data_IF_062183921517
#
_entry.id   IF_062183921517
#
_cell.length_a   1.000
_cell.length_b   1.000
_cell.length_c   1.000
_cell.angle_alpha   90.00
_cell.angle_beta   90.00
_cell.angle_gamma   90.00
#
_symmetry.space_group_name_H-M   'P 1'
#
loop_
_entity.id
_entity.type
_entity.pdbx_description
1 polymer ?
#
# COMPACT_ATOMS: atom_id res chain seq x y z
N UNK A 1 -15.95 14.33 19.40
CA UNK A 1 -14.68 15.16 18.69
C UNK A 1 -15.05 15.67 17.00
N UNK A 2 -14.99 16.85 16.70
CA UNK A 2 -14.77 17.31 15.53
C UNK A 2 -13.59 16.66 14.59
N UNK A 3 -13.90 16.57 13.20
CA UNK A 3 -12.83 15.87 12.30
C UNK A 3 -11.55 16.65 12.91
N UNK A 4 -11.09 17.72 12.75
CA UNK A 4 -10.25 18.07 13.52
C UNK A 4 -9.52 17.24 14.51
N UNK A 5 -9.89 17.16 15.37
CA UNK A 5 -9.82 16.95 16.72
C UNK A 5 -9.42 15.88 16.16
N UNK A 6 -9.78 14.71 16.07
CA UNK A 6 -10.00 13.39 15.88
C UNK A 6 -8.12 12.86 15.20
N UNK A 7 -8.18 13.81 14.17
CA UNK A 7 -6.67 13.89 13.17
C UNK A 7 -5.89 13.80 14.57
N UNK A 8 -5.66 15.33 14.97
CA UNK A 8 -5.13 15.23 16.04
C UNK A 8 -4.51 14.32 17.02
N UNK A 9 -5.90 13.30 17.38
CA UNK A 9 -5.68 12.54 18.26
C UNK A 9 -5.37 11.14 17.84
N UNK A 10 -5.41 11.24 16.59
CA UNK A 10 -4.57 9.74 15.67
C UNK A 10 -3.02 10.18 15.65
N UNK A 11 -2.75 11.93 15.49
CA UNK A 11 -1.61 12.08 15.40
C UNK A 11 -0.76 11.54 16.60
N UNK A 12 -1.42 11.75 17.65
CA UNK A 12 -0.98 11.91 18.85
C UNK A 12 0.03 10.30 19.36
N UNK A 13 -0.66 9.24 19.00
CA UNK A 13 -0.88 8.24 18.80
C UNK A 13 0.19 7.40 17.98
N UNK A 14 0.43 8.21 16.65
CA UNK A 14 1.86 8.01 15.82
C UNK A 14 2.74 8.16 16.88
N UNK A 15 3.17 8.79 17.81
CA UNK A 15 4.28 9.22 18.86
C UNK A 15 4.71 7.53 19.16
N UNK A 16 4.13 7.09 19.58
CA UNK A 16 4.10 4.92 20.23
C UNK A 16 5.03 4.52 19.05
N UNK A 17 4.94 4.55 17.97
CA UNK A 17 6.12 3.43 17.14
C UNK A 17 5.15 2.06 16.81
N UNK A 18 6.27 1.62 16.12
CA UNK A 18 5.62 -0.04 16.12
C UNK A 18 6.05 -1.05 17.51
N UNK A 19 4.72 -0.82 18.13
CA UNK A 19 4.79 -2.33 19.37
C UNK A 19 4.35 -3.84 18.60
N UNK A 20 5.19 -4.48 19.06
CA UNK A 20 4.80 -6.03 18.13
C UNK A 20 4.14 -6.25 19.73
N UNK A 21 2.72 -6.80 18.88
CA UNK A 21 1.77 -7.77 19.76
C UNK A 21 0.55 -7.53 19.28
N UNK A 22 -0.13 -8.41 19.74
CA UNK A 22 -1.83 -8.53 19.81
C UNK A 22 -2.85 -8.15 20.30
N UNK A 23 -2.56 -8.62 21.85
CA UNK A 23 -3.05 -7.69 23.06
C UNK A 23 -4.05 -6.65 22.99
N UNK A 24 -2.99 -5.82 22.83
CA UNK A 24 -3.46 -4.34 22.86
C UNK A 24 -4.66 -4.07 21.58
N UNK A 25 -4.44 -4.76 20.42
CA UNK A 25 -5.68 -4.56 19.18
C UNK A 25 -6.90 -5.43 19.80
N UNK A 26 -6.68 -6.47 20.40
CA UNK A 26 -8.11 -7.71 20.94
C UNK A 26 -8.64 -6.89 21.99
N UNK A 27 -7.78 -6.58 22.82
CA UNK A 27 -8.41 -5.73 23.93
C UNK A 27 -9.20 -3.95 23.08
N UNK A 28 -8.92 -3.66 22.65
CA UNK A 28 -9.71 -2.83 22.03
C UNK A 28 -10.85 -3.45 21.10
N UNK A 29 -10.67 -3.99 20.49
CA UNK A 29 -11.46 -4.54 19.59
C UNK A 29 -12.71 -5.02 20.87
N UNK A 30 -12.29 -6.14 21.99
CA UNK A 30 -13.40 -6.35 23.09
C UNK A 30 -14.04 -4.82 23.11
N UNK A 31 -13.30 -3.75 23.19
CA UNK A 31 -13.80 -3.04 24.00
C UNK A 31 -15.18 -2.01 23.08
N UNK A 32 -15.60 -2.47 22.21
CA UNK A 32 -16.53 -2.33 20.95
C UNK A 32 -17.08 -3.48 20.73
N UNK A 33 -17.33 -4.49 21.25
CA UNK A 33 -17.95 -5.65 21.17
C UNK A 33 -17.35 -6.81 19.91
N UNK A 34 -16.26 -7.03 19.77
CA UNK A 34 -15.45 -7.92 18.43
C UNK A 34 -16.35 -7.33 17.81
N UNK A 35 -16.29 -6.20 16.84
CA UNK A 35 -16.64 -6.44 15.07
C UNK A 35 -16.30 -7.01 14.04
N UNK A 36 -15.15 -7.86 14.27
CA UNK A 36 -14.26 -8.48 13.41
C UNK A 36 -15.29 -9.84 13.13
N UNK A 37 -15.69 -10.43 13.81
CA UNK A 37 -15.99 -11.52 14.79
C UNK A 37 -17.64 -11.91 13.23
N UNK A 38 -18.14 -10.28 13.31
CA UNK A 38 -19.40 -10.57 12.13
C UNK A 38 -18.72 -9.79 10.99
N UNK A 39 -17.57 -9.67 10.53
CA UNK A 39 -17.30 -9.46 8.99
C UNK A 39 -16.55 -10.79 8.38
N UNK A 40 -16.02 -10.53 7.41
CA UNK A 40 -15.62 -12.03 6.29
C UNK A 40 -14.78 -11.13 5.43
N UNK A 41 -13.38 -11.82 6.04
CA UNK A 41 -11.71 -11.31 5.14
C UNK A 41 -11.48 -12.03 4.27
N UNK A 42 -10.61 -11.31 3.12
CA UNK A 42 -9.05 -11.49 2.79
C UNK A 42 -8.53 -10.72 3.16
N UNK A 43 -7.38 -11.52 3.38
CA UNK A 43 -6.24 -11.22 4.68
C UNK A 43 -5.08 -11.21 4.13
N UNK A 44 -4.54 -9.73 3.72
CA UNK A 44 -3.63 -9.98 2.54
C UNK A 44 -2.32 -9.40 2.85
N UNK A 45 -1.05 -10.16 3.14
CA UNK A 45 0.67 -9.62 3.31
C UNK A 45 1.06 -9.94 2.01
N UNK A 46 2.44 -8.73 2.14
CA UNK A 46 3.56 -8.84 0.90
C UNK A 46 4.53 -7.92 1.91
N UNK A 47 5.56 -7.60 0.45
CA UNK A 47 6.37 -6.73 0.69
C UNK A 47 5.79 -5.78 -0.53
N UNK A 48 5.54 -6.20 -1.84
CA UNK A 48 5.07 -5.31 -2.61
C UNK A 48 3.95 -6.33 -2.91
N UNK A 49 3.07 -5.00 -4.14
CA UNK A 49 1.66 -5.57 -4.68
C UNK A 49 0.68 -5.96 -3.65
N UNK A 50 0.26 -5.58 -2.37
CA UNK A 50 -0.83 -5.93 -1.15
C UNK A 50 -1.65 -4.87 -1.84
N UNK A 51 -1.59 -3.18 -1.90
CA UNK A 51 -2.82 -2.75 -2.18
C UNK A 51 -2.76 -2.89 -3.37
N UNK A 52 -2.17 -3.20 -4.57
CA UNK A 52 -3.07 -3.47 -6.15
C UNK A 52 -3.96 -5.03 -5.62
N UNK A 53 -3.23 -5.64 -5.06
CA UNK A 53 -4.13 -7.15 -5.22
C UNK A 53 -5.30 -6.59 -4.34
N UNK A 54 -5.16 -5.83 -3.62
CA UNK A 54 -6.56 -5.75 -2.52
C UNK A 54 -7.25 -5.25 -3.43
N UNK A 55 -6.85 -3.96 -4.16
CA UNK A 55 -7.82 -3.34 -5.25
C UNK A 55 -8.38 -4.02 -6.53
N UNK A 56 -7.90 -4.73 -6.75
CA UNK A 56 -8.17 -6.38 -7.52
C UNK A 56 -9.33 -6.53 -7.17
N UNK A 57 -9.05 -7.23 -5.88
CA UNK A 57 -10.45 -8.40 -5.37
C UNK A 57 -11.74 -7.34 -5.29
N UNK A 58 -11.28 -5.74 -4.50
CA UNK A 58 -12.84 -4.86 -4.36
C UNK A 58 -12.96 -4.72 -5.38
N UNK A 59 -12.33 -4.52 -6.88
CA UNK A 59 -13.08 -3.54 -7.92
C UNK A 59 -14.07 -4.92 -8.63
N UNK A 60 -13.18 -6.52 -8.35
CA UNK A 60 -14.03 -7.55 -8.97
C UNK A 60 -15.64 -7.83 -8.24
N UNK A 61 -15.25 -7.98 -6.64
CA UNK A 61 -16.04 -8.20 -6.04
C UNK A 61 -17.59 -7.11 -6.18
N UNK A 62 -17.21 -6.13 -6.15
CA UNK A 62 -17.74 -4.85 -6.40
C UNK A 62 -18.68 -4.76 -7.38
N UNK A 63 -17.69 -5.09 -8.93
CA UNK A 63 -18.73 -5.29 -10.19
C UNK A 63 -19.60 -6.41 -10.20
N UNK A 64 -19.32 -7.60 -9.15
CA UNK A 64 -20.62 -8.38 -8.95
C UNK A 64 -21.58 -8.22 -7.78
N UNK A 65 -21.55 -6.99 -7.50
CA UNK A 65 -22.98 -6.21 -6.77
C UNK A 65 -21.91 -6.40 -5.00
N UNK A 66 -21.24 -6.98 -4.90
CA UNK A 66 -21.15 -7.09 -3.17
C UNK A 66 -20.82 -5.71 -2.57
N UNK A 67 -21.04 -5.52 -1.52
CA UNK A 67 -21.03 -4.25 -0.66
C UNK A 67 -19.42 -4.91 -0.15
N UNK A 68 -17.93 -3.70 -0.23
CA UNK A 68 -17.02 -4.18 -0.27
C UNK A 68 -16.28 -3.01 0.95
N UNK A 69 -15.58 -3.78 1.91
CA UNK A 69 -14.40 -2.81 2.33
C UNK A 69 -13.14 -3.29 2.19
N UNK A 70 -12.74 -1.68 2.29
CA UNK A 70 -11.09 -1.85 1.62
C UNK A 70 -10.27 -1.22 2.35
N UNK A 71 -9.40 -1.97 3.66
CA UNK A 71 -8.23 -1.41 4.30
C UNK A 71 -7.18 -1.77 3.63
N UNK A 72 -6.13 -0.44 3.82
CA UNK A 72 -5.06 -0.34 3.18
C UNK A 72 -4.03 0.75 3.42
N UNK A 73 -2.89 0.92 3.44
CA UNK A 73 -2.12 1.74 3.82
C UNK A 73 -0.57 1.71 3.27
N UNK A 74 0.13 3.08 3.40
CA UNK A 74 -0.26 4.30 3.99
C UNK A 74 -1.35 4.81 3.08
N UNK A 75 -1.82 5.64 3.37
CA UNK A 75 -2.77 6.97 2.41
C UNK A 75 -1.69 7.66 1.54
N UNK A 76 -2.51 8.35 0.58
CA UNK A 76 -1.57 9.25 -0.02
C UNK A 76 -1.60 10.34 0.22
N UNK A 77 -2.80 10.88 0.04
CA UNK A 77 -3.59 12.76 0.99
C UNK A 77 -4.53 12.44 1.95
N UNK A 78 -5.24 12.13 1.77
CA UNK A 78 -6.17 11.66 2.68
C UNK A 78 -6.20 10.68 3.60
N UNK A 79 -6.60 10.81 5.11
CA UNK A 79 -6.71 9.57 5.88
C UNK A 79 -7.54 8.23 5.54
N UNK A 80 -8.89 9.26 5.40
CA UNK A 80 -10.00 8.19 4.65
C UNK A 80 -9.98 7.41 3.61
N UNK A 81 -8.82 7.27 3.17
CA UNK A 81 -7.83 6.56 1.68
C UNK A 81 -7.80 5.15 2.46
N UNK A 82 -7.73 5.05 3.36
CA UNK A 82 -7.28 3.91 4.27
C UNK A 82 -8.77 3.09 4.79
N UNK A 83 -9.44 3.64 4.82
CA UNK A 83 -10.83 2.50 5.44
C UNK A 83 -11.84 2.92 3.81
N UNK A 84 -12.16 2.25 2.79
CA UNK A 84 -12.92 2.58 2.08
C UNK A 84 -14.49 1.39 2.26
N UNK A 85 -15.40 1.82 2.35
CA UNK A 85 -16.71 1.25 2.07
C UNK A 85 -16.96 1.41 0.37
N UNK A 86 -17.56 0.24 -0.41
CA UNK A 86 -17.70 0.47 -2.04
C UNK A 86 -17.22 1.08 -3.05
N UNK A 87 -15.69 0.77 -2.55
CA UNK A 87 -14.68 2.30 -3.15
C UNK A 87 -14.56 3.59 -2.31
N UNK A 88 -15.84 4.20 -1.65
CA UNK A 88 -15.73 5.44 -1.23
C UNK A 88 -15.00 5.37 0.21
N UNK A 89 -14.11 6.53 0.13
CA UNK A 89 -13.17 7.04 1.65
C UNK A 89 -14.35 7.26 2.41
N UNK A 90 -14.03 6.83 3.64
CA UNK A 90 -14.35 7.14 5.22
C UNK A 90 -14.57 8.57 5.27
N UNK A 91 -15.68 9.55 5.38
CA UNK A 91 -15.75 10.60 5.48
C UNK A 91 -15.36 10.86 7.00
N UNK A 92 -14.78 12.57 6.99
CA UNK A 92 -13.95 12.93 8.42
C UNK A 92 -14.92 12.65 9.55
N UNK A 93 -16.25 13.48 9.17
CA UNK A 93 -17.15 13.49 10.58
C UNK A 93 -17.72 11.93 10.49
N UNK A 94 -17.43 10.81 9.66
CA UNK A 94 -17.63 9.43 10.63
C UNK A 94 -16.39 8.64 10.86
N UNK A 95 -15.10 9.32 10.34
CA UNK A 95 -14.26 9.25 11.19
C UNK A 95 -14.21 9.72 12.67
N UNK A 96 -14.30 10.92 12.76
CA UNK A 96 -14.65 11.54 14.22
C UNK A 96 -14.99 11.32 15.23
N UNK A 97 -16.74 10.53 14.20
CA UNK A 97 -17.75 9.60 15.59
C UNK A 97 -17.11 7.94 15.95
N UNK A 98 -15.90 7.65 15.03
CA UNK A 98 -15.49 6.26 15.76
C UNK A 98 -14.51 6.45 16.08
N UNK A 99 -14.12 7.71 15.70
CA UNK A 99 -13.07 7.59 16.15
C UNK A 99 -12.90 7.85 18.35
N UNK A 100 -13.94 8.86 18.19
CA UNK A 100 -14.65 9.59 19.26
C UNK A 100 -15.02 8.31 20.15
N UNK A 101 -15.86 7.25 19.74
CA UNK A 101 -16.60 6.40 20.52
C UNK A 101 -15.48 4.97 21.06
N UNK A 102 -14.29 4.81 19.77
CA UNK A 102 -13.76 4.11 20.48
C UNK A 102 -12.72 4.15 21.45
N UNK A 103 -12.15 6.25 21.51
CA UNK A 103 -11.57 6.15 22.90
C UNK A 103 -12.24 6.33 23.79
N UNK A 104 -13.90 6.35 23.94
CA UNK A 104 -14.50 6.68 25.30
C UNK A 104 -14.39 5.45 25.86
N UNK A 105 -14.63 3.86 24.87
CA UNK A 105 -14.60 2.91 25.34
C UNK A 105 -13.10 2.01 25.57
N UNK A 106 -12.22 2.51 24.98
CA UNK A 106 -11.20 2.30 25.55
C UNK A 106 -10.89 1.87 26.99
N UNK A 107 -9.59 0.70 27.41
CA UNK A 107 -9.62 0.86 29.12
C UNK A 107 -8.50 1.97 29.20
N UNK A 108 -9.01 2.25 30.45
CA UNK A 108 -7.58 3.56 30.78
C UNK A 108 -6.55 3.15 31.09
N UNK A 109 -6.38 2.01 31.13
CA UNK A 109 -4.42 1.44 31.21
C UNK A 109 -4.18 0.96 29.96
N UNK A 110 -5.04 0.98 28.63
CA UNK A 110 -4.27 1.07 27.21
C UNK A 110 -4.33 1.68 26.64
N UNK A 111 -2.82 1.74 26.08
CA UNK A 111 -2.08 2.91 25.26
C UNK A 111 -1.35 2.05 23.87
N UNK A 112 -2.54 2.38 22.90
CA UNK A 112 -2.26 1.72 21.64
C UNK A 112 -1.54 2.98 20.65
N UNK A 113 -0.81 2.06 19.54
CA UNK A 113 -0.37 2.28 18.76
C UNK A 113 -1.33 3.13 17.88
N UNK A 114 -1.16 4.10 16.70
CA UNK A 114 -1.75 4.68 15.88
C UNK A 114 -2.54 3.42 14.69
N UNK A 115 -1.28 2.83 14.56
CA UNK A 115 -2.09 1.07 13.75
C UNK A 115 -3.08 0.44 14.61
N UNK A 116 -2.72 -0.19 15.40
CA UNK A 116 -3.60 -0.80 16.54
C UNK A 116 -4.75 0.03 16.26
N UNK A 117 -5.05 1.64 16.83
CA UNK A 117 -6.54 1.86 16.87
C UNK A 117 -6.98 2.32 15.80
N UNK A 118 -6.14 2.27 14.68
CA UNK A 118 -7.11 2.79 13.39
C UNK A 118 -7.17 1.15 12.58
N UNK A 119 -7.13 0.17 13.07
CA UNK A 119 -7.27 -0.96 12.55
C UNK A 119 -8.68 -1.01 13.44
N UNK A 120 -9.30 -1.01 14.05
CA UNK A 120 -10.55 -1.50 14.93
C UNK A 120 -11.34 -0.36 14.46
N UNK A 121 -10.96 0.83 14.54
CA UNK A 121 -11.77 2.05 13.72
C UNK A 121 -12.53 1.54 12.17
N UNK A 122 -11.37 0.54 11.63
CA UNK A 122 -11.87 0.47 10.63
C UNK A 122 -13.17 -0.80 10.36
N UNK A 123 -12.25 -1.78 11.34
CA UNK A 123 -13.65 -2.80 11.77
C UNK A 123 -14.85 -2.15 12.49
N UNK A 124 -15.13 -1.56 12.83
CA UNK A 124 -15.79 -0.51 13.43
C UNK A 124 -16.88 -0.23 12.30
N UNK A 125 -16.22 0.82 11.29
CA UNK A 125 -16.66 1.32 10.24
C UNK A 125 -17.68 0.34 9.30
N UNK A 126 -16.90 -1.05 8.93
CA UNK A 126 -17.06 -1.97 8.13
C UNK A 126 -18.20 -2.65 8.77
N UNK A 127 -18.73 -2.87 10.40
CA UNK A 127 -19.19 -3.71 10.86
C UNK A 127 -20.60 -2.52 10.55
N UNK A 128 -20.67 -1.64 11.46
CA UNK A 128 -21.91 -0.46 10.86
C UNK A 128 -22.44 -0.41 9.08
N UNK A 129 -20.94 -0.35 8.67
CA UNK A 129 -21.67 -0.07 6.94
C UNK A 129 -22.12 -1.61 6.46
N UNK A 130 -22.59 -3.01 7.36
CA UNK A 130 -22.69 -4.61 6.77
C UNK A 130 -22.02 -4.51 5.55
N UNK A 131 -21.11 -4.54 5.30
CA UNK A 131 -19.93 -4.99 4.17
C UNK A 131 -20.27 -6.26 3.99
N UNK A 132 -20.05 -6.98 2.85
CA UNK A 132 -20.51 -8.48 2.75
C UNK A 132 -18.74 -9.25 2.91
N UNK A 133 -17.94 -8.36 2.27
CA UNK A 133 -16.47 -8.33 2.47
C UNK A 133 -15.21 -7.79 2.60
N UNK A 134 -14.60 -7.81 3.15
CA UNK A 134 -13.45 -6.87 3.32
C UNK A 134 -12.03 -7.55 2.89
N UNK A 135 -11.38 -6.48 2.27
CA UNK A 135 -10.12 -6.52 1.55
C UNK A 135 -9.12 -6.16 2.61
N UNK A 136 -8.58 -7.07 3.50
CA UNK A 136 -7.91 -6.28 4.89
C UNK A 136 -6.00 -6.76 4.41
N UNK A 137 -5.25 -5.64 4.60
CA UNK A 137 -3.98 -5.40 3.75
C UNK A 137 -3.22 -5.04 5.50
N UNK A 138 -1.73 -5.91 5.24
CA UNK A 138 -1.23 -5.96 6.70
C UNK A 138 -0.46 -4.35 6.46
N UNK A 139 -0.49 -3.87 7.75
CA UNK A 139 0.63 -2.62 7.61
C UNK A 139 2.12 -3.18 7.37
N UNK A 140 2.20 -4.16 8.34
CA UNK A 140 3.64 -4.54 8.05
C UNK A 140 4.13 -5.77 8.69
N UNK A 141 4.59 -6.25 8.19
CA UNK A 141 5.28 -7.79 8.39
C UNK A 141 3.50 -9.17 8.45
N UNK A 142 3.12 -9.66 9.17
CA UNK A 142 1.67 -10.40 9.21
C UNK A 142 1.58 -11.14 10.49
N UNK A 143 2.86 -11.41 11.15
CA UNK A 143 2.35 -12.13 12.50
C UNK A 143 2.06 -11.68 13.66
N UNK A 144 2.60 -10.49 13.68
CA UNK A 144 2.31 -9.68 14.82
C UNK A 144 1.64 -8.25 15.01
N UNK A 145 1.23 -7.91 13.36
CA UNK A 145 0.58 -6.93 12.70
C UNK A 145 -0.93 -6.82 13.55
N UNK A 146 -1.13 -5.89 13.57
CA UNK A 146 -2.57 -5.33 14.21
C UNK A 146 -3.57 -5.72 13.31
N UNK A 147 -3.75 -5.79 12.23
CA UNK A 147 -4.39 -6.80 11.22
C UNK A 147 -4.95 -8.32 11.20
N UNK A 148 -3.57 -8.66 12.31
CA UNK A 148 -3.64 -10.39 12.58
C UNK A 148 -4.60 -11.20 13.51
N UNK A 149 -5.42 -10.34 14.13
CA UNK A 149 -6.58 -10.48 14.87
C UNK A 149 -7.73 -11.06 14.10
N UNK A 150 -7.78 -11.15 13.00
CA UNK A 150 -8.78 -11.96 12.36
C UNK A 150 -8.51 -13.35 11.79
N UNK A 151 -9.75 -14.16 11.17
CA UNK A 151 -9.67 -15.61 10.84
C UNK A 151 -10.09 -15.18 9.59
N UNK A 152 -9.59 -15.17 8.56
CA UNK A 152 -9.90 -15.14 7.20
C UNK A 152 -10.22 -16.20 6.66
N UNK A 153 -11.45 -15.87 5.70
CA UNK A 153 -11.93 -16.84 4.43
C UNK A 153 -10.44 -17.76 3.45
N UNK A 154 -9.66 -16.39 3.02
CA UNK A 154 -8.37 -17.01 2.20
C UNK A 154 -7.40 -15.65 3.08
N UNK A 155 -6.11 -16.27 3.10
CA UNK A 155 -4.74 -15.63 3.23
C UNK A 155 -4.18 -15.35 2.27
N UNK A 156 -3.40 -14.17 1.70
CA UNK A 156 -2.71 -13.94 0.43
C UNK A 156 -1.68 -13.57 0.64
N UNK A 157 -0.48 -14.20 -0.16
CA UNK A 157 1.00 -13.70 0.31
C UNK A 157 1.74 -12.87 -1.35
N UNK A 158 1.16 -11.70 -1.15
CA UNK A 158 1.86 -11.21 -3.18
C UNK A 158 3.52 -11.54 -2.85
N UNK A 159 4.08 -10.62 -2.45
CA UNK A 159 5.94 -10.99 -2.91
C UNK A 159 6.70 -10.94 -1.97
N UNK A 160 7.75 -11.67 -1.99
CA UNK A 160 8.87 -11.52 -0.46
C UNK A 160 10.36 -11.11 -1.38
N UNK A 161 10.43 -9.85 -0.53
CA UNK A 161 11.58 -9.18 -0.75
C UNK A 161 12.41 -8.56 0.81
N UNK A 162 13.32 -8.26 0.17
CA UNK A 162 14.23 -7.10 1.08
C UNK A 162 13.44 -5.97 1.43
N UNK A 163 12.91 -5.64 2.75
CA UNK A 163 12.08 -3.84 3.32
C UNK A 163 12.10 -4.63 4.63
N UNK A 164 11.86 -3.04 5.15
CA UNK A 164 12.24 -2.92 6.69
C UNK A 164 13.03 -4.19 7.34
N UNK A 165 14.21 -4.69 6.97
CA UNK A 165 14.94 -5.74 7.57
C UNK A 165 14.96 -5.56 9.03
N UNK A 166 15.12 -4.01 9.69
CA UNK A 166 15.11 -3.72 11.25
C UNK A 166 13.87 -4.32 12.27
N UNK A 167 12.66 -4.61 11.47
CA UNK A 167 11.70 -5.37 12.18
C UNK A 167 11.62 -6.63 11.90
N UNK A 168 11.70 -6.89 10.49
CA UNK A 168 11.25 -8.08 9.86
C UNK A 168 12.42 -9.11 9.94
N UNK A 169 13.61 -8.84 10.04
CA UNK A 169 14.76 -9.44 9.48
C UNK A 169 15.36 -9.32 8.63
N UNK A 170 17.10 -10.38 8.96
CA UNK A 170 17.92 -9.92 7.93
C UNK A 170 17.82 -10.13 6.42
N UNK A 171 17.11 -11.47 6.85
CA UNK A 171 16.98 -12.54 5.40
C UNK A 171 15.17 -12.39 4.56
N UNK A 172 15.58 -12.96 3.46
CA UNK A 172 13.98 -13.04 2.81
C UNK A 172 13.47 -14.30 3.51
N UNK A 173 14.18 -14.98 3.99
CA UNK A 173 13.45 -16.33 4.79
C UNK A 173 12.53 -15.85 6.24
N UNK A 174 13.27 -15.10 6.92
CA UNK A 174 12.91 -14.31 8.00
C UNK A 174 11.37 -13.23 7.53
N UNK A 175 11.44 -12.32 6.75
CA UNK A 175 10.68 -11.53 6.69
C UNK A 175 9.42 -12.47 5.74
N UNK A 176 9.11 -13.65 5.03
CA UNK A 176 8.76 -14.46 4.91
C UNK A 176 7.91 -15.31 6.14
N UNK A 177 8.51 -15.87 6.78
CA UNK A 177 8.29 -16.35 8.36
C UNK A 177 7.29 -15.24 9.15
N UNK A 178 7.44 -13.90 9.19
CA UNK A 178 6.78 -12.73 9.37
C UNK A 178 5.26 -13.05 8.85
N UNK A 179 5.72 -12.77 7.15
CA UNK A 179 4.60 -12.87 6.60
C UNK A 179 3.52 -14.07 6.57
N UNK A 180 4.04 -15.11 6.37
CA UNK A 180 3.33 -16.80 6.80
C UNK A 180 2.78 -16.72 8.08
N UNK A 181 2.68 -15.58 8.96
CA UNK A 181 2.00 -15.49 10.88
C UNK A 181 0.25 -15.18 9.92
N UNK A 182 -0.13 -14.55 9.26
CA UNK A 182 -1.56 -14.55 8.74
C UNK A 182 -2.16 -15.66 8.09
N UNK A 183 -1.41 -16.64 8.07
CA UNK A 183 -1.95 -18.08 7.81
C UNK A 183 -2.10 -18.60 8.96
N UNK A 184 -3.83 -19.07 8.69
CA UNK A 184 -4.96 -19.99 10.04
C UNK A 184 -4.95 -21.34 9.50
N UNK A 185 -5.61 -21.87 10.69
CA UNK A 185 -5.37 -23.30 10.65
C UNK A 185 -6.78 -23.60 10.00
N UNK A 186 -6.35 -24.63 8.82
CA UNK A 186 -7.45 -24.98 7.77
C UNK A 186 -7.79 -23.91 6.90
N UNK A 187 -7.18 -22.90 6.83
CA UNK A 187 -7.38 -21.65 5.61
C UNK A 187 -6.71 -21.79 4.62
N UNK A 188 -7.32 -21.46 3.28
CA UNK A 188 -6.58 -21.69 1.93
C UNK A 188 -5.43 -20.81 2.37
N UNK A 189 -4.34 -20.62 1.76
CA UNK A 189 -3.02 -19.63 1.33
C UNK A 189 -2.70 -19.48 0.02
N UNK A 190 -2.84 -18.57 -0.64
CA UNK A 190 -2.50 -18.19 -2.15
C UNK A 190 -1.45 -17.14 -1.59
N UNK A 191 -0.52 -17.68 -3.09
CA UNK A 191 0.89 -16.72 -2.85
C UNK A 191 1.37 -16.57 -4.55
N UNK A 192 2.03 -16.00 -4.88
CA UNK A 192 2.83 -15.57 -6.14
C UNK A 192 4.47 -15.08 -5.74
N UNK A 193 4.79 -15.38 -4.35
CA UNK A 193 6.43 -15.97 -4.56
C UNK A 193 6.75 -16.81 -5.18
N UNK A 194 7.78 -16.59 -5.83
CA UNK A 194 8.90 -17.16 -7.01
C UNK A 194 10.08 -17.28 -6.13
N UNK A 195 10.60 -16.78 -4.93
CA UNK A 195 12.13 -16.84 -4.77
C UNK A 195 11.58 -18.63 -3.60
N UNK A 196 12.77 -19.53 -4.20
CA UNK A 196 12.72 -20.91 -3.83
C UNK A 196 12.48 -20.72 -1.94
N UNK A 197 13.58 -19.57 -1.38
CA UNK A 197 13.49 -20.12 -0.08
C UNK A 197 12.71 -19.09 0.63
N UNK A 198 12.23 -18.03 0.18
CA UNK A 198 10.57 -17.27 0.82
C UNK A 198 9.34 -18.77 0.24
N UNK A 199 9.10 -19.45 -0.38
CA UNK A 199 7.97 -20.15 -0.75
C UNK A 199 8.17 -21.19 -0.18
N UNK A 200 9.28 -22.06 0.14
CA UNK A 200 9.32 -22.92 0.75
C UNK A 200 9.18 -23.12 2.24
N UNK A 201 9.28 -21.82 3.26
CA UNK A 201 9.04 -21.40 4.16
C UNK A 201 7.60 -21.00 4.19
N UNK A 202 6.38 -20.47 3.15
CA UNK A 202 5.12 -20.56 3.32
C UNK A 202 4.68 -21.40 2.92
N UNK A 203 5.09 -22.59 2.04
CA UNK A 203 4.73 -24.26 1.94
C UNK A 203 4.70 -24.67 3.90
N UNK A 204 6.29 -24.70 3.92
CA UNK A 204 6.47 -25.14 5.51
C UNK A 204 5.46 -24.76 6.22
N UNK A 205 4.70 -23.33 6.67
CA UNK A 205 3.59 -22.91 7.42
C UNK A 205 2.54 -23.35 7.02
N UNK A 206 2.06 -24.09 5.77
CA UNK A 206 1.01 -24.16 5.56
C UNK A 206 0.51 -25.79 5.71
N UNK A 207 1.33 -26.11 5.44
CA UNK A 207 1.51 -27.31 5.79
C UNK A 207 1.51 -27.58 7.59
N UNK A 208 1.90 -26.82 8.20
CA UNK A 208 1.92 -27.00 9.95
C UNK A 208 0.58 -26.64 10.48
N UNK A 209 -0.40 -26.12 9.12
CA UNK A 209 -1.94 -25.47 10.02
C UNK A 209 -2.80 -26.55 9.01
N UNK A 210 -2.10 -27.45 8.44
CA UNK A 210 -2.87 -27.46 7.59
C UNK A 210 -3.81 -26.84 6.41
N UNK A 211 -3.18 -26.08 5.75
CA UNK A 211 -3.81 -25.00 4.87
C UNK A 211 -3.41 -25.13 3.23
N UNK A 212 -4.46 -25.74 2.73
CA UNK A 212 -4.48 -25.69 1.13
C UNK A 212 -3.02 -24.37 0.38
N UNK A 213 -2.28 -24.46 0.10
CA UNK A 213 -1.03 -23.38 -0.41
C UNK A 213 -1.51 -23.75 -1.89
N UNK A 214 -2.34 -22.53 -2.68
CA UNK A 214 -2.12 -22.37 -4.14
C UNK A 214 -1.10 -21.17 -4.52
N UNK A 215 0.07 -21.77 -4.96
CA UNK A 215 1.08 -20.81 -5.72
C UNK A 215 0.46 -20.66 -7.30
N UNK A 216 0.71 -19.39 -7.64
CA UNK A 216 0.09 -18.65 -8.76
C UNK A 216 1.65 -18.26 -9.41
N UNK A 217 1.84 -19.25 -10.02
CA UNK A 217 3.19 -19.46 -11.36
C UNK A 217 3.08 -18.77 -12.82
N UNK A 218 4.70 -18.30 -12.92
CA UNK A 218 4.46 -17.96 -14.20
C UNK A 218 3.72 -18.74 -15.54
N UNK A 219 3.59 -19.84 -15.39
CA UNK A 219 2.35 -20.85 -16.15
C UNK A 219 0.81 -20.05 -15.96
N UNK A 220 0.21 -19.36 -14.61
CA UNK A 220 -0.73 -18.91 -14.71
C UNK A 220 -1.14 -17.90 -14.79
N UNK A 221 0.24 -17.17 -14.63
CA UNK A 221 0.44 -15.25 -15.22
C UNK A 221 0.09 -15.51 -16.65
N UNK A 222 0.67 -16.45 -17.70
CA UNK A 222 0.91 -16.36 -18.80
C UNK A 222 -0.47 -17.04 -19.70
N UNK A 223 -1.06 -17.83 -18.71
CA UNK A 223 -2.96 -18.23 -19.14
C UNK A 223 -4.01 -17.43 -19.18
N UNK A 224 -3.77 -16.24 -17.86
CA UNK A 224 -4.47 -14.96 -17.82
C UNK A 224 -4.68 -14.14 -19.26
N UNK A 225 -6.14 -14.45 -19.13
CA UNK A 225 -6.62 -13.45 -20.77
C UNK A 225 -6.90 -12.25 -20.36
N UNK A 226 -7.66 -11.53 -19.23
CA UNK A 226 -8.75 -10.59 -18.54
C UNK A 226 -7.56 -9.51 -19.21
N UNK A 227 -8.42 -8.29 -19.37
CA UNK A 227 -7.47 -7.34 -19.29
C UNK A 227 -7.71 -6.45 -17.70
N UNK A 228 -6.30 -6.22 -18.26
CA UNK A 228 -5.92 -5.43 -16.33
C UNK A 228 -5.51 -3.74 -16.98
N UNK A 229 -6.02 -2.67 -16.16
CA UNK A 229 -6.09 -1.65 -16.28
C UNK A 229 -4.69 -1.09 -15.25
N UNK A 230 -4.30 -1.69 -14.60
CA UNK A 230 -3.22 -1.40 -13.83
C UNK A 230 -1.46 -1.48 -15.06
N UNK A 231 -0.68 -0.69 -14.40
CA UNK A 231 0.72 -1.17 -15.89
C UNK A 231 1.46 -1.75 -15.41
N UNK A 232 2.37 -2.78 -15.96
CA UNK A 232 3.44 -3.20 -15.40
C UNK A 232 3.18 -5.08 -15.72
N UNK A 233 4.35 -5.71 -16.05
CA UNK A 233 4.27 -7.25 -15.93
C UNK A 233 3.63 -7.59 -14.50
N UNK A 234 3.98 -6.67 -13.23
CA UNK A 234 4.30 -7.40 -11.98
C UNK A 234 2.48 -6.76 -11.76
N UNK A 235 1.61 -6.15 -12.21
CA UNK A 235 0.35 -6.27 -11.78
C UNK A 235 -0.40 -7.01 -12.24
N UNK A 236 -0.18 -7.83 -14.18
CA UNK A 236 -0.84 -8.68 -14.29
C UNK A 236 -0.11 -10.09 -12.84
N UNK A 237 0.75 -10.51 -12.42
CA UNK A 237 0.85 -10.89 -11.48
C UNK A 237 -0.25 -10.87 -10.14
N UNK A 238 0.14 -9.73 -9.95
CA UNK A 238 -0.97 -9.04 -8.15
C UNK A 238 -2.37 -9.19 -9.18
N UNK A 239 -3.06 -9.07 -10.55
CA UNK A 239 -4.08 -9.46 -10.86
C UNK A 239 -4.40 -10.90 -10.91
N UNK A 240 -3.65 -11.70 -11.49
CA UNK A 240 -3.72 -13.36 -11.25
C UNK A 240 -4.29 -14.07 -9.93
N UNK A 241 -3.16 -13.54 -8.82
CA UNK A 241 -3.26 -13.42 -7.65
C UNK A 241 -4.52 -12.99 -7.42
N UNK A 242 -5.23 -12.20 -7.22
CA UNK A 242 -6.50 -11.44 -7.10
C UNK A 242 -7.75 -12.70 -7.70
N UNK A 243 -7.29 -12.72 -9.33
CA UNK A 243 -8.93 -13.81 -9.87
C UNK A 243 -8.50 -14.98 -9.24
N UNK A 244 -7.13 -15.94 -8.98
CA UNK A 244 -7.39 -17.20 -8.27
C UNK A 244 -8.15 -17.36 -7.04
N UNK A 245 -7.69 -16.10 -6.22
CA UNK A 245 -8.16 -16.36 -5.05
C UNK A 245 -10.09 -15.69 -5.07
N UNK A 246 -10.57 -15.27 -6.17
CA UNK A 246 -11.82 -15.16 -5.89
C UNK A 246 -12.62 -16.53 -6.80
N UNK A 247 -11.85 -16.72 -7.50
CA UNK A 247 -12.35 -18.53 -8.00
C UNK A 247 -12.60 -19.40 -7.03
N UNK A 248 -11.36 -19.20 -5.89
CA UNK A 248 -11.43 -20.44 -4.50
C UNK A 248 -12.35 -20.16 -3.51
N UNK A 249 -13.25 -18.44 -3.71
CA UNK A 249 -14.03 -18.26 -2.82
C UNK A 249 -15.59 -17.96 -3.79
N UNK A 250 -15.37 -18.60 -4.82
CA UNK A 250 -16.75 -18.82 -6.07
C UNK A 250 -17.81 -19.15 -4.93
N UNK A 251 -17.89 -20.32 -3.86
CA UNK A 251 -18.79 -20.63 -3.02
C UNK A 251 -19.15 -19.67 -1.90
N UNK A 252 -18.74 -18.71 -1.90
CA UNK A 252 -19.07 -17.53 -0.57
C UNK A 252 -19.55 -16.69 -1.22
N UNK A 253 -18.66 -16.55 -2.66
CA UNK A 253 -19.10 -15.22 -2.87
C UNK A 253 -18.66 -15.71 -4.74
N UNK A 254 -19.96 -15.59 -5.12
CA UNK A 254 -20.52 -16.37 -6.76
C UNK A 254 -19.64 -14.64 -7.69
N UNK A 255 -18.72 -14.84 -8.48
CA UNK A 255 -18.32 -13.73 -9.10
C UNK A 255 -18.15 -14.35 -10.64
N UNK A 256 -18.92 -14.12 -11.25
CA UNK A 256 -18.74 -14.51 -13.27
C UNK A 256 -17.50 -13.61 -13.72
N UNK A 257 -17.28 -14.58 -15.18
CA UNK A 257 -16.31 -14.54 -16.31
C UNK A 257 -16.15 -12.92 -16.38
N UNK A 258 -17.60 -12.32 -16.49
CA UNK A 258 -17.74 -11.22 -17.22
C UNK A 258 -17.86 -9.73 -15.84
N UNK A 259 -18.08 -10.24 -14.43
CA UNK A 259 -17.67 -9.23 -13.82
C UNK A 259 -16.17 -9.36 -13.97
N UNK A 260 -15.09 -10.55 -13.57
CA UNK A 260 -13.77 -10.70 -13.38
C UNK A 260 -13.47 -9.47 -14.23
N UNK A 261 -13.75 -9.83 -15.71
CA UNK A 261 -13.50 -8.55 -16.73
C UNK A 261 -14.13 -7.35 -16.51
N UNK A 262 -14.73 -7.02 -16.57
CA UNK A 262 -15.43 -5.43 -15.47
C UNK A 262 -14.24 -4.96 -14.99
N UNK A 263 -14.31 -5.75 -13.28
CA UNK A 263 -13.71 -5.53 -12.40
C UNK A 263 -11.85 -5.39 -12.07
N UNK A 264 -11.66 -6.04 -13.50
CA UNK A 264 -9.79 -5.83 -13.77
C UNK A 264 -9.44 -5.36 -14.69
N UNK A 265 -10.61 -4.51 -15.73
CA UNK A 265 -10.11 -3.82 -16.96
C UNK A 265 -10.68 -2.11 -16.20
N UNK A 266 -11.31 -2.21 -14.60
CA UNK A 266 -11.90 -0.45 -14.42
C UNK A 266 -11.39 -0.20 -12.74
N UNK A 267 -10.35 -1.43 -12.28
CA UNK A 267 -9.53 -1.29 -11.26
C UNK A 267 -8.46 0.15 -11.32
N UNK A 268 -9.08 0.85 -10.43
CA UNK A 268 -7.90 1.90 -10.46
C UNK A 268 -7.05 2.15 -9.22
N UNK A 269 -5.67 2.31 -9.07
CA UNK A 269 -4.74 2.14 -7.87
C UNK A 269 -4.40 3.56 -7.74
N UNK A 270 -4.72 4.75 -7.17
CA UNK A 270 -3.32 6.13 -7.31
C UNK A 270 -1.90 5.40 -6.99
N UNK A 271 -1.33 6.42 -7.45
CA UNK A 271 0.55 5.96 -7.18
C UNK A 271 1.03 4.81 -7.64
N UNK A 272 0.49 3.78 -8.72
CA UNK A 272 0.81 2.45 -9.28
C UNK A 272 1.01 2.71 -10.44
N UNK A 273 1.36 2.89 -11.25
CA UNK A 273 2.00 3.25 -12.62
C UNK A 273 0.98 4.41 -13.17
N UNK A 274 0.49 5.43 -12.19
CA UNK A 274 -0.57 6.00 -12.72
C UNK A 274 -0.24 6.92 -13.69
N UNK A 275 -0.87 7.13 -15.19
CA UNK A 275 -0.77 7.91 -16.04
C UNK A 275 -2.17 8.83 -16.44
N UNK A 276 -1.74 10.25 -16.41
CA UNK A 276 -2.39 11.31 -16.60
C UNK A 276 -1.67 12.43 -17.42
N UNK A 277 -2.96 12.81 -17.80
CA UNK A 277 -2.44 14.41 -18.76
C UNK A 277 -2.87 15.56 -18.06
N UNK A 278 -1.83 16.48 -18.02
CA UNK A 278 -2.16 17.60 -17.81
C UNK A 278 -1.61 18.99 -18.55
N UNK A 279 -2.78 19.55 -19.23
CA UNK A 279 -2.11 20.38 -20.87
C UNK A 279 -1.49 18.92 -21.52
N UNK A 280 -0.63 19.41 -22.11
CA UNK A 280 0.51 18.85 -23.35
C UNK A 280 1.44 18.03 -22.33
N UNK A 281 1.66 17.89 -20.94
CA UNK A 281 2.20 16.97 -20.09
C UNK A 281 1.59 15.83 -20.24
N UNK A 282 2.51 14.60 -20.06
CA UNK A 282 2.05 13.33 -19.65
C UNK A 282 3.34 13.59 -18.18
N UNK A 283 2.16 12.75 -17.55
CA UNK A 283 2.54 12.40 -16.02
C UNK A 283 2.98 10.91 -15.75
N UNK A 284 3.49 10.30 -15.13
CA UNK A 284 3.71 9.27 -14.80
C UNK A 284 3.81 9.11 -13.19
N UNK A 285 3.01 8.38 -12.17
CA UNK A 285 3.01 8.52 -10.60
C UNK A 285 3.20 7.25 -10.14
N UNK A 286 4.77 6.69 -9.65
CA UNK A 286 4.82 5.64 -9.05
C UNK A 286 5.44 5.50 -7.36
N UNK A 287 4.50 4.64 -6.63
CA UNK A 287 5.42 4.41 -5.52
C UNK A 287 6.16 3.74 -5.05
N UNK A 288 7.49 3.57 -6.29
CA UNK A 288 8.26 2.94 -5.90
C UNK A 288 8.96 3.16 -4.67
N UNK A 289 9.61 2.17 -3.53
CA UNK A 289 10.39 2.90 -2.56
C UNK A 289 11.33 1.92 -2.01
N UNK A 290 11.28 0.87 -2.76
CA UNK A 290 12.22 -0.22 -2.52
C UNK A 290 13.48 -1.17 -3.87
N UNK A 291 13.75 -1.81 -3.60
CA UNK A 291 15.00 -2.27 -5.01
C UNK A 291 14.32 -2.99 -5.85
N UNK A 292 13.26 -3.70 -5.26
CA UNK A 292 12.46 -4.64 -6.40
C UNK A 292 11.09 -3.93 -6.67
N UNK A 293 10.80 -2.81 -5.97
CA UNK A 293 10.13 -1.71 -6.62
C UNK A 293 10.66 -0.87 -7.75
N UNK A 294 11.75 -0.62 -7.45
CA UNK A 294 12.38 0.14 -8.79
C UNK A 294 12.22 -0.76 -9.43
N UNK A 295 13.23 -1.73 -9.65
CA UNK A 295 13.36 -2.56 -10.46
C UNK A 295 12.26 -2.68 -11.21
N UNK A 296 10.87 -2.83 -10.84
CA UNK A 296 9.37 -3.37 -12.05
C UNK A 296 9.05 -1.99 -12.15
N UNK A 297 9.19 -1.02 -11.52
CA UNK A 297 8.99 0.15 -11.89
C UNK A 297 10.00 0.90 -13.34
N UNK A 298 11.02 0.86 -13.59
CA UNK A 298 11.95 0.56 -14.93
C UNK A 298 11.43 -0.44 -15.62
N UNK A 299 11.08 -1.91 -15.55
CA UNK A 299 10.59 -2.58 -16.94
C UNK A 299 9.26 -2.43 -16.86
N UNK A 300 8.28 -1.87 -15.99
CA UNK A 300 7.30 -0.75 -16.69
C UNK A 300 7.35 -0.17 -17.66
N UNK A 301 7.95 0.96 -17.00
CA UNK A 301 8.37 2.12 -17.76
C UNK A 301 8.77 1.67 -19.40
N UNK A 302 9.49 0.74 -19.64
CA UNK A 302 10.63 0.14 -20.61
C UNK A 302 9.56 -0.26 -21.45
N UNK A 303 8.75 -0.99 -20.79
CA UNK A 303 7.64 -2.04 -21.80
C UNK A 303 6.72 -0.83 -22.76
N UNK A 304 5.74 0.09 -21.48
CA UNK A 304 4.86 0.93 -21.54
C UNK A 304 5.29 2.32 -22.65
N UNK A 305 6.09 2.75 -22.44
CA UNK A 305 7.22 3.71 -22.78
C UNK A 305 8.43 3.85 -23.66
N UNK A 306 8.30 2.80 -24.69
CA UNK A 306 9.91 2.17 -24.71
C UNK A 306 11.16 3.12 -25.41
N UNK A 307 10.65 4.41 -25.94
CA UNK A 307 11.45 5.75 -26.88
C UNK A 307 11.29 6.64 -26.26
N UNK A 308 10.78 6.43 -24.80
CA UNK A 308 10.41 8.24 -24.30
C UNK A 308 11.14 7.79 -22.57
N UNK A 309 12.05 8.80 -22.26
CA UNK A 309 12.76 8.92 -21.41
C UNK A 309 12.04 10.36 -20.51
N UNK A 310 11.61 10.26 -19.43
CA UNK A 310 10.93 10.94 -18.69
C UNK A 310 11.87 11.84 -17.94
N UNK A 311 12.03 13.32 -17.66
CA UNK A 311 12.19 14.08 -16.69
C UNK A 311 11.69 13.27 -15.22
N UNK A 312 12.54 13.18 -14.13
CA UNK A 312 11.99 12.23 -13.51
C UNK A 312 12.48 13.16 -12.08
N UNK A 313 10.92 13.10 -11.02
CA UNK A 313 11.02 13.62 -9.80
C UNK A 313 11.38 12.76 -8.88
N UNK A 314 12.27 12.72 -7.76
CA UNK A 314 12.76 12.21 -7.10
C UNK A 314 12.18 12.48 -5.53
N UNK A 315 12.12 12.03 -4.11
CA UNK A 315 11.69 11.65 -3.27
C UNK A 315 12.11 10.60 -2.06
N UNK A 316 13.10 10.66 -1.58
CA UNK A 316 13.52 9.68 -1.20
C UNK A 316 13.41 9.38 0.27
N UNK A 317 12.98 8.75 1.04
CA UNK A 317 13.29 8.44 2.43
C UNK A 317 14.75 7.47 3.10
N UNK A 318 15.56 8.10 3.90
CA UNK A 318 16.87 7.86 4.77
C UNK A 318 16.78 6.24 5.40
N UNK A 319 15.89 5.79 5.52
CA UNK A 319 15.33 4.58 6.07
C UNK A 319 15.39 3.18 4.71
N UNK A 320 15.45 3.38 3.57
CA UNK A 320 14.93 2.60 2.63
C UNK A 320 16.80 2.98 2.05
N UNK A 321 16.56 1.37 1.01
CA UNK A 321 18.12 1.92 0.06
C UNK A 321 18.41 2.59 -1.10
N UNK A 322 17.92 4.02 -0.45
CA UNK A 322 17.93 4.94 -1.70
C UNK A 322 18.65 5.50 -2.31
N UNK A 323 20.54 4.82 -1.76
CA UNK A 323 21.68 5.34 -3.04
C UNK A 323 21.24 4.23 -4.19
N UNK A 324 20.88 2.87 -3.90
CA UNK A 324 21.05 2.02 -4.64
C UNK A 324 19.68 2.26 -5.55
N UNK A 325 18.39 2.43 -4.82
CA UNK A 325 17.40 2.91 -5.87
C UNK A 325 17.61 3.90 -6.73
N UNK A 326 18.35 5.11 -6.26
CA UNK A 326 18.62 6.34 -7.04
C UNK A 326 19.70 6.24 -8.75
N UNK A 327 20.71 5.18 -8.14
CA UNK A 327 21.42 4.61 -9.10
C UNK A 327 20.49 3.91 -10.48
N UNK A 328 19.45 3.06 -9.91
CA UNK A 328 19.13 1.89 -10.58
C UNK A 328 18.27 2.85 -11.27
N UNK A 329 17.51 4.38 -10.81
CA UNK A 329 16.55 4.88 -11.43
C UNK A 329 17.65 5.91 -12.75
N UNK A 330 18.23 6.24 -12.35
CA UNK A 330 19.03 7.07 -12.95
C UNK A 330 19.04 6.32 -14.75
N UNK A 331 19.28 5.60 -15.20
CA UNK A 331 19.49 4.79 -16.75
C UNK A 331 18.12 5.37 -17.56
N UNK A 332 16.95 5.54 -16.97
CA UNK A 332 15.47 5.56 -17.05
C UNK A 332 15.13 6.63 -17.26
N UNK A 333 15.55 7.86 -17.31
CA UNK A 333 15.68 8.97 -17.24
C UNK A 333 16.31 10.10 -18.42
N UNK A 334 15.40 11.04 -18.77
CA UNK A 334 16.79 11.91 -19.44
C UNK A 334 17.48 12.91 -18.58
N UNK A 335 16.87 13.32 -17.69
CA UNK A 335 17.31 14.52 -16.33
C UNK A 335 16.31 13.85 -14.89
N UNK A 336 17.09 14.55 -13.92
CA UNK A 336 16.67 13.85 -12.29
C UNK A 336 16.62 15.29 -11.87
N UNK A 337 15.54 15.36 -11.33
CA UNK A 337 14.94 16.44 -10.39
C UNK A 337 14.88 16.20 -9.02
N UNK A 338 15.43 16.36 -7.90
CA UNK A 338 15.51 15.96 -6.54
C UNK A 338 15.10 16.81 -5.53
N UNK A 339 14.16 16.53 -4.65
CA UNK A 339 13.58 17.60 -3.61
C UNK A 339 13.30 16.45 -2.21
N UNK A 340 13.22 17.28 -1.02
CA UNK A 340 12.62 16.60 0.12
C UNK A 340 11.32 16.21 -0.33
N UNK A 341 11.35 15.13 0.70
CA UNK A 341 9.94 14.69 1.29
C UNK A 341 9.39 15.30 2.88
N UNK A 342 8.16 15.69 2.65
CA UNK A 342 7.93 16.49 3.91
C UNK A 342 7.91 15.43 5.04
N UNK A 343 8.99 14.40 5.60
CA UNK A 343 9.37 13.65 6.32
C UNK A 343 10.39 13.95 7.48
N UNK A 344 10.39 14.04 8.66
CA UNK A 344 11.78 13.48 9.50
C UNK A 344 12.90 12.50 8.92
N UNK A 345 12.18 11.92 8.40
CA UNK A 345 13.23 10.59 7.64
C UNK A 345 13.92 11.19 6.12
N UNK A 346 13.46 12.31 5.50
CA UNK A 346 13.90 12.74 4.43
C UNK A 346 15.00 12.09 4.33
N UNK A 347 15.76 11.85 2.57
CA UNK A 347 17.04 12.68 2.34
C UNK A 347 17.08 13.57 1.84
N UNK A 348 18.51 14.77 1.77
CA UNK A 348 18.51 15.82 1.89
C UNK A 348 18.36 15.88 0.61
N UNK A 349 17.85 16.70 -0.72
CA UNK A 349 18.14 16.86 -2.00
C UNK A 349 19.92 17.13 -2.64
N UNK A 350 20.21 17.82 -1.91
CA UNK A 350 21.70 18.07 -1.72
C UNK A 350 22.80 16.44 -1.74
N UNK A 351 22.51 15.95 -0.66
CA UNK A 351 22.63 14.46 -0.47
C UNK A 351 22.46 13.29 -1.69
N UNK A 352 21.31 13.39 -2.34
CA UNK A 352 20.79 12.77 -3.09
C UNK A 352 21.28 12.99 -4.09
N UNK A 353 21.89 13.92 -4.59
CA UNK A 353 22.93 14.99 -6.17
C UNK A 353 23.97 14.34 -6.11
N UNK A 354 24.72 14.30 -4.61
CA UNK A 354 26.06 13.83 -4.49
C UNK A 354 26.28 12.57 -4.58
N UNK A 355 25.16 11.83 -3.92
CA UNK A 355 25.43 10.33 -4.50
C UNK A 355 25.18 9.75 -5.87
N UNK A 356 24.12 10.61 -6.52
CA UNK A 356 24.66 10.13 -8.22
C UNK A 356 25.06 10.70 -8.95
N UNK A 357 25.82 11.87 -8.83
CA UNK A 357 27.48 12.59 -8.88
C UNK A 357 28.45 11.44 -8.86
N UNK A 358 28.50 10.74 -7.50
CA UNK A 358 29.85 10.19 -6.86
C UNK A 358 29.75 8.55 -8.34
N UNK A 359 28.00 7.73 -7.64
CA UNK A 359 27.68 6.71 -8.92
C UNK A 359 27.71 7.21 -10.36
N UNK A 360 28.50 8.24 -10.91
CA UNK A 360 28.65 8.72 -11.89
C UNK A 360 27.39 8.40 -13.23
N UNK A 361 26.05 8.55 -12.73
CA UNK A 361 25.24 8.07 -13.28
C UNK A 361 25.13 8.36 -14.82
N UNK A 362 25.64 9.64 -15.18
CA UNK A 362 25.86 10.20 -16.34
C UNK A 362 24.79 11.18 -17.05
N UNK A 363 23.47 11.34 -15.75
CA UNK A 363 22.65 12.28 -15.80
C UNK A 363 22.72 13.58 -15.30
N UNK A 364 22.22 14.92 -16.13
CA UNK A 364 21.75 16.44 -14.75
C UNK A 364 21.30 16.12 -13.86
N UNK A 365 21.42 16.38 -12.84
CA UNK A 365 20.71 15.82 -11.59
C UNK A 365 20.55 17.88 -10.78
N UNK A 366 19.59 18.08 -10.93
CA UNK A 366 19.17 19.28 -10.03
C UNK A 366 18.33 18.87 -8.63
N UNK A 367 18.91 19.60 -7.84
CA UNK A 367 18.62 19.72 -6.68
C UNK A 367 17.59 20.94 -6.39
N UNK A 368 16.08 20.62 -5.63
CA UNK A 368 15.51 21.33 -5.67
C UNK A 368 15.15 21.71 -3.63
N UNK A 369 15.30 23.04 -3.49
CA UNK A 369 14.84 23.01 -1.53
C UNK A 369 13.25 22.40 -1.32
N UNK A 370 12.11 22.56 -2.04
CA UNK A 370 11.02 22.30 -2.05
C UNK A 370 10.30 21.48 -3.18
N UNK A 371 8.95 20.69 -3.12
CA UNK A 371 8.60 20.00 -3.76
C UNK A 371 8.23 21.40 -4.83
N UNK A 372 7.33 22.37 -4.47
CA UNK A 372 7.15 23.44 -5.43
C UNK A 372 8.15 23.64 -6.48
N UNK A 373 9.14 23.69 -5.83
CA UNK A 373 10.55 24.59 -6.85
C UNK A 373 10.82 23.14 -7.78
N UNK A 374 10.81 21.74 -7.41
CA UNK A 374 10.50 20.69 -8.34
C UNK A 374 9.80 20.72 -9.17
N UNK A 375 8.54 20.73 -9.15
CA UNK A 375 7.05 21.33 -9.86
C UNK A 375 7.60 22.54 -10.69
N UNK A 376 7.93 23.22 -10.65
CA UNK A 376 8.25 24.80 -11.68
C UNK A 376 9.24 24.22 -12.70
N UNK A 377 10.40 23.37 -12.16
CA UNK A 377 11.18 22.78 -13.07
C UNK A 377 11.44 21.77 -13.80
N UNK A 378 9.82 21.45 -14.02
CA UNK A 378 9.30 20.63 -15.20
C UNK A 378 8.48 20.97 -15.72
N UNK A 379 7.70 22.34 -15.68
CA UNK A 379 6.47 22.45 -15.86
C UNK A 379 6.78 22.65 -17.64
N UNK A 380 7.81 22.36 -18.33
CA UNK A 380 7.93 22.56 -19.87
C UNK A 380 8.27 21.18 -20.42
N UNK A 381 8.20 20.48 -19.62
CA UNK A 381 8.90 18.78 -20.38
C UNK A 381 7.73 18.00 -20.82
N UNK A 382 7.71 17.44 -21.70
CA UNK A 382 6.69 16.62 -22.42
C UNK A 382 6.46 14.85 -21.21
N UNK A 383 7.29 14.70 -20.71
CA UNK A 383 6.93 13.64 -20.08
C UNK A 383 7.76 14.17 -18.47
N UNK A 384 6.87 13.85 -17.57
CA UNK A 384 7.41 13.34 -16.21
C UNK A 384 7.16 12.46 -15.36
N UNK A 385 8.05 11.91 -14.78
CA UNK A 385 7.52 10.83 -14.09
C UNK A 385 8.18 11.02 -12.22
N UNK A 386 7.13 10.79 -11.58
CA UNK A 386 7.46 10.97 -9.97
C UNK A 386 7.57 9.29 -9.25
N UNK A 387 8.63 9.27 -8.47
CA UNK A 387 8.83 8.37 -7.61
C UNK A 387 9.84 8.51 -6.45
N UNK A 388 9.89 7.04 -5.78
CA UNK A 388 10.82 6.97 -4.47
C UNK A 388 9.99 6.98 -3.83
N UNK A 389 9.20 7.29 -3.41
CA UNK A 389 8.45 7.10 -1.77
C UNK A 389 6.86 7.42 -2.23
N UNK A 390 5.48 7.16 -1.68
CA UNK A 390 4.44 6.86 -1.51
C UNK A 390 3.97 8.20 -1.08
N UNK A 391 4.86 8.63 -0.01
CA UNK A 391 4.80 9.86 0.49
C UNK A 391 4.69 11.16 -0.11
N UNK A 392 5.90 10.82 -1.31
CA UNK A 392 6.64 12.09 -1.83
C UNK A 392 5.35 12.03 -3.60
N UNK A 393 5.04 11.01 -3.70
CA UNK A 393 3.70 11.11 -4.65
C UNK A 393 2.27 11.70 -4.42
N UNK A 394 2.02 11.33 -3.09
CA UNK A 394 0.80 12.00 -1.99
C UNK A 394 1.14 13.51 -2.34
N UNK A 395 2.31 14.08 -1.63
CA UNK A 395 2.53 15.36 -1.80
C UNK A 395 2.52 16.09 -3.42
N UNK A 396 3.11 15.41 -4.12
CA UNK A 396 2.36 15.89 -5.76
C UNK A 396 1.70 15.84 -5.74
N UNK A 397 0.94 14.90 -5.83
CA UNK A 397 -0.20 14.61 -6.37
C UNK A 397 -1.25 16.18 -5.65
N UNK A 398 -1.29 16.39 -4.52
CA UNK A 398 -2.08 17.13 -3.94
C UNK A 398 -1.75 18.62 -4.13
N UNK A 399 -0.17 18.95 -4.79
CA UNK A 399 0.18 19.81 -4.90
C UNK A 399 -0.59 20.47 -6.74
N UNK A 400 -0.18 19.31 -7.51
CA UNK A 400 -0.59 19.22 -8.86
C UNK A 400 -2.52 19.21 -8.58
N UNK A 401 -3.29 19.61 -8.13
CA UNK A 401 -4.26 19.37 -7.28
C UNK A 401 -5.19 18.01 -8.19
N UNK A 402 -4.04 17.39 -8.53
CA UNK A 402 -4.73 15.99 -8.82
C UNK A 402 -5.10 14.84 -8.06
N UNK A 403 -6.19 14.80 -7.73
CA UNK A 403 -6.22 13.67 -6.67
C UNK A 403 -7.11 12.74 -6.95
N UNK A 404 -6.79 11.06 -7.18
CA UNK A 404 -6.93 10.32 -7.75
C UNK A 404 -8.19 10.46 -8.86
N UNK A 405 -7.53 9.14 -9.84
CA UNK A 405 -8.38 9.35 -11.16
C UNK A 405 -9.84 8.69 -11.25
N UNK A 406 -10.12 7.95 -9.84
CA UNK A 406 -11.39 8.10 -9.30
C UNK A 406 -12.26 8.69 -9.05
N UNK A 407 -12.14 10.21 -9.20
CA UNK A 407 -12.68 11.66 -8.79
C UNK A 407 -12.95 11.46 -7.42
N UNK A 408 -12.19 10.65 -6.34
CA UNK A 408 -13.05 10.75 -5.09
C UNK A 408 -12.18 11.34 -4.10
N UNK A 409 -11.45 12.13 -4.30
CA UNK A 409 -11.02 13.61 -3.47
C UNK A 409 -11.20 14.93 -4.01
N UNK A 410 -11.98 16.02 -3.52
CA UNK A 410 -12.38 16.68 -3.83
C UNK A 410 -11.41 17.38 -3.29
N UNK A 411 -10.62 18.39 -4.21
CA UNK A 411 -9.18 19.15 -4.13
C UNK A 411 -9.33 20.38 -2.47
N UNK A 412 -10.76 20.20 -2.09
CA UNK A 412 -10.51 21.43 -0.77
C UNK A 412 -9.84 21.07 0.09
N UNK A 413 -8.61 21.42 0.67
CA UNK A 413 -7.30 21.34 1.70
C UNK A 413 -7.31 20.00 2.54
N UNK A 414 -6.93 18.45 2.38
CA UNK A 414 -5.69 18.20 2.69
C UNK A 414 -4.51 18.67 3.66
N UNK A 415 -4.97 19.01 4.86
CA UNK A 415 -3.69 19.98 5.34
C UNK A 415 -2.55 19.12 5.88
N UNK A 416 -1.16 19.63 5.85
CA UNK A 416 -0.38 18.90 6.51
C UNK A 416 -0.41 18.04 7.73
N UNK A 417 -1.56 18.04 8.35
CA UNK A 417 -1.52 16.99 9.65
C UNK A 417 -1.78 15.45 9.28
N UNK A 418 -2.70 15.55 8.03
CA UNK A 418 -3.40 14.52 7.46
C UNK A 418 -1.79 13.29 6.89
N UNK A 419 -1.13 13.97 6.22
CA UNK A 419 0.47 13.45 5.75
C UNK A 419 1.11 12.67 6.83
N UNK A 420 1.02 13.60 7.60
CA UNK A 420 1.92 13.37 9.07
C UNK A 420 1.48 12.08 9.83
N UNK A 421 0.28 11.78 9.68
CA UNK A 421 -0.08 10.05 10.10
C UNK A 421 0.29 9.33 9.56
N UNK A 422 1.12 9.20 8.45
CA UNK A 422 1.75 8.38 8.17
C UNK A 422 3.35 8.02 8.64
N UNK A 423 3.39 8.81 9.22
CA UNK A 423 5.28 9.07 10.02
C UNK A 423 5.10 7.61 10.93
N UNK A 424 6.02 6.84 10.02
CA UNK A 424 6.21 5.73 11.35
C UNK A 424 7.92 6.16 12.21
N UNK A 425 7.69 6.06 13.51
CA UNK A 425 9.13 6.07 13.91
C UNK A 425 9.34 5.12 14.32
N UNK A 426 10.67 4.28 14.06
CA UNK A 426 11.06 2.92 14.57
C UNK A 426 10.96 3.39 16.08
N UNK A 427 10.42 1.89 17.59
CA UNK A 427 10.76 2.44 18.35
C UNK A 427 12.44 2.06 18.59
N UNK A 428 12.84 3.17 19.09
CA UNK A 428 14.12 3.69 20.02
C UNK A 428 14.66 2.16 20.62
N UNK A 429 15.57 1.09 19.88
CA UNK A 429 16.04 0.15 21.49
C UNK A 429 16.36 0.45 22.51
N UNK A 430 15.08 0.02 23.61
CA UNK A 430 15.64 -0.02 24.79
C UNK A 430 16.35 -0.85 25.42
#
# INVERSE_FOLDING_TARGET
MTPAEALAYLHQLSQFGFQPGLDSTRRLAAAVGNPQERLRFIHVAGTNGKGSTCAFLESMYRAAGFRTGLYTSPHLVRFGERIQVGRQPLPEETLALLVSELRQRMPADLTPTFFEFTTVVALMAFAEAAVDVVLWETGLGGRLDATNIVTPLASVITSIGLDHMQVLGGTVGEIAAEKAGIIKPGVPILTSVDRADALAVIQYRARELDSHCVVVDAAAVSRMTWPVSLLGPHQRVNATLAVVTVRLLRAFFPVSDEHLTQGLAHTLWAGRMQVFQRGEQTWLLDGAHNADGVAAFRRALTDHFPDRHPVMVLGMLRDKAWREMATHLAPATSRLVVAPVSSPRTVQPEELREALQEARCGRAVRACASVEEALRAVTREPFVAVTGSLYFIGEVLERLGEIDPSGLVDSSAAGDDQRRLNEWTPATPR
#
